data_IF_623279001172
#
_entry.id   IF_623279001172
#
_cell.length_a   1.000
_cell.length_b   1.000
_cell.length_c   1.000
_cell.angle_alpha   90.00
_cell.angle_beta   90.00
_cell.angle_gamma   90.00
#
_symmetry.space_group_name_H-M   'P 1'
#
loop_
_entity.id
_entity.type
_entity.pdbx_description
1 polymer ?
#
# COMPACT_ATOMS: atom_id res chain seq x y z
N UNK A 1 -5.76 -13.51 9.42
CA UNK A 1 -5.37 -12.63 8.23
C UNK A 1 -5.99 -11.04 9.23
N UNK A 2 -5.21 -10.10 9.78
CA UNK A 2 -5.64 -9.11 10.33
C UNK A 2 -6.09 -7.85 9.42
N UNK A 3 -6.99 -6.80 9.28
CA UNK A 3 -7.20 -5.86 8.86
C UNK A 3 -6.10 -4.99 8.28
N UNK A 4 -5.13 -4.83 9.11
CA UNK A 4 -3.94 -4.44 8.86
C UNK A 4 -2.97 -5.16 7.91
N UNK A 5 -2.71 -6.37 7.77
CA UNK A 5 -2.48 -6.80 6.83
C UNK A 5 -2.73 -7.38 5.73
N UNK A 6 -3.91 -7.13 5.22
CA UNK A 6 -4.93 -7.13 3.94
C UNK A 6 -4.32 -5.82 3.59
N UNK A 7 -4.55 -5.05 4.37
CA UNK A 7 -3.70 -3.46 3.65
C UNK A 7 -2.78 -3.61 2.87
N UNK A 8 -1.64 -4.20 3.51
CA UNK A 8 -0.65 -4.11 2.89
C UNK A 8 0.00 -4.93 1.98
N UNK A 9 -0.84 -6.42 1.88
CA UNK A 9 -1.18 -6.96 0.76
C UNK A 9 -1.56 -6.36 -0.68
N UNK A 10 -3.05 -5.77 -0.31
CA UNK A 10 -3.64 -4.80 -1.26
C UNK A 10 -2.13 -4.05 -1.41
N UNK A 11 -1.79 -2.73 -0.92
CA UNK A 11 -0.60 -1.98 -1.51
C UNK A 11 -0.15 -2.57 -2.16
N UNK A 12 0.85 -3.93 -2.50
CA UNK A 12 1.50 -4.58 -2.52
C UNK A 12 1.11 -5.30 -3.78
N UNK A 13 -0.31 -5.84 -4.36
CA UNK A 13 -0.97 -6.02 -5.31
C UNK A 13 -1.14 -4.89 -6.45
N UNK A 14 -1.50 -3.60 -5.73
CA UNK A 14 -2.06 -2.53 -7.12
C UNK A 14 -0.75 -2.21 -7.37
N UNK A 15 0.44 -2.02 -6.82
CA UNK A 15 1.92 -1.61 -7.31
C UNK A 15 2.16 -2.96 -8.49
N UNK A 16 2.37 -3.43 -8.16
CA UNK A 16 2.67 -5.01 -8.93
C UNK A 16 1.65 -4.90 -10.29
N UNK A 17 -0.06 -4.54 -9.91
CA UNK A 17 -0.90 -4.75 -11.24
C UNK A 17 -0.24 -3.33 -12.35
N UNK A 18 0.16 -2.39 -11.48
CA UNK A 18 0.94 -1.48 -12.32
C UNK A 18 1.90 -1.34 -12.94
N UNK A 19 2.84 -2.30 -13.02
CA UNK A 19 3.89 -2.95 -13.41
C UNK A 19 4.94 -1.90 -12.22
N UNK A 20 5.12 -1.13 -11.39
CA UNK A 20 5.50 -1.05 -10.30
C UNK A 20 6.68 -1.87 -9.80
N UNK A 21 7.88 -1.86 -10.23
CA UNK A 21 9.36 -2.05 -8.98
C UNK A 21 9.23 -1.67 -7.66
N UNK A 22 9.97 -2.42 -6.33
CA UNK A 22 9.59 -1.85 -5.45
C UNK A 22 10.33 -0.63 -5.55
N UNK A 23 11.68 0.04 -5.95
CA UNK A 23 12.52 0.90 -5.84
C UNK A 23 11.91 1.69 -6.55
N UNK A 24 11.04 1.78 -7.50
CA UNK A 24 10.32 3.10 -8.47
C UNK A 24 9.17 3.45 -7.73
N UNK A 25 8.32 2.46 -7.44
CA UNK A 25 7.17 3.17 -6.52
C UNK A 25 7.63 3.79 -5.78
N UNK A 26 8.76 3.49 -4.64
CA UNK A 26 9.42 4.32 -3.49
C UNK A 26 10.23 5.55 -3.60
N UNK A 27 10.96 5.41 -5.10
CA UNK A 27 11.20 6.68 -5.38
C UNK A 27 9.80 7.69 -5.77
N UNK A 28 9.46 7.09 -6.28
CA UNK A 28 7.56 8.19 -7.09
C UNK A 28 6.81 8.62 -5.59
N UNK A 29 7.07 7.48 -4.86
CA UNK A 29 6.07 8.04 -3.44
C UNK A 29 6.99 8.39 -2.10
N UNK A 30 7.80 8.36 -2.76
CA UNK A 30 9.13 9.09 -0.90
C UNK A 30 9.03 8.44 -0.15
N UNK A 31 8.64 7.14 -0.25
CA UNK A 31 9.19 6.60 0.57
C UNK A 31 10.24 5.37 0.75
N UNK A 32 11.40 5.15 1.42
CA UNK A 32 12.24 4.31 1.90
C UNK A 32 11.55 2.71 1.65
N UNK A 33 12.45 2.52 0.73
CA UNK A 33 12.53 0.85 -0.15
C UNK A 33 12.47 -0.11 1.27
N UNK A 34 13.20 0.00 2.02
CA UNK A 34 13.48 -1.36 3.28
C UNK A 34 12.38 -0.72 4.40
N UNK A 35 11.36 0.48 4.32
CA UNK A 35 9.91 0.56 4.57
C UNK A 35 9.24 -0.49 4.39
N UNK A 36 9.09 -0.03 2.76
CA UNK A 36 8.02 -0.39 2.23
C UNK A 36 8.07 -2.22 2.19
N UNK A 37 9.06 -2.45 1.53
CA UNK A 37 9.66 -3.85 1.94
C UNK A 37 9.35 -4.46 2.91
N UNK A 38 9.31 -4.25 4.61
CA UNK A 38 8.98 -4.65 5.77
C UNK A 38 7.60 -4.64 6.12
N UNK A 39 6.51 -3.81 5.28
CA UNK A 39 5.04 -3.47 5.24
C UNK A 39 4.70 -4.68 4.10
N UNK A 40 5.38 -5.20 3.08
CA UNK A 40 4.97 -6.03 1.92
C UNK A 40 4.97 -7.23 2.42
N UNK A 41 5.78 -7.51 3.38
CA UNK A 41 6.27 -8.83 3.86
C UNK A 41 5.29 -9.36 5.04
N UNK A 42 4.73 -7.84 5.73
CA UNK A 42 4.21 -8.18 7.26
C UNK A 42 4.78 -8.34 8.56
N UNK A 43 6.09 -7.71 8.22
CA UNK A 43 7.43 -7.29 9.53
C UNK A 43 6.98 -6.40 9.88
N UNK A 44 6.10 -5.65 9.35
CA UNK A 44 5.95 -3.63 10.08
C UNK A 44 4.84 -3.63 9.67
N UNK A 45 3.60 -2.52 10.50
CA UNK A 45 2.17 -2.43 9.73
C UNK A 45 2.62 -0.99 9.23
N UNK A 46 1.81 -0.49 8.38
CA UNK A 46 1.95 0.71 7.19
C UNK A 46 1.60 1.55 8.13
N UNK A 47 2.49 2.46 8.37
CA UNK A 47 2.39 3.80 9.49
C UNK A 47 1.07 4.51 8.68
N UNK A 48 0.76 5.33 8.93
CA UNK A 48 -0.45 6.70 9.09
C UNK A 48 0.48 7.42 7.39
N UNK A 49 1.63 7.83 8.02
CA UNK A 49 2.60 9.11 7.09
C UNK A 49 2.97 8.40 5.68
N UNK A 50 2.99 7.11 5.92
CA UNK A 50 3.56 5.75 4.81
C UNK A 50 2.21 5.33 4.07
N UNK A 51 0.89 5.61 4.33
CA UNK A 51 -0.43 5.71 4.08
C UNK A 51 -0.65 6.72 3.50
N UNK A 52 -0.55 7.77 3.79
CA UNK A 52 -0.74 9.24 3.57
C UNK A 52 -0.04 9.23 1.48
N UNK A 53 1.45 9.50 1.90
CA UNK A 53 1.98 9.17 1.02
C UNK A 53 1.91 7.90 -0.54
N UNK A 54 1.50 7.10 0.13
CA UNK A 54 0.96 5.85 -0.93
C UNK A 54 -0.21 6.53 -1.51
N UNK A 55 -1.52 7.07 -1.05
CA UNK A 55 -2.07 7.41 -1.35
C UNK A 55 -1.89 8.58 -2.42
N UNK A 56 -1.23 9.59 -2.18
CA UNK A 56 -1.05 10.59 -3.07
C UNK A 56 -0.14 10.09 -4.24
N UNK A 57 0.60 9.15 -4.14
CA UNK A 57 1.24 8.16 -5.10
C UNK A 57 0.14 8.35 -6.14
N UNK A 58 -1.24 7.59 -5.97
CA UNK A 58 -2.09 6.98 -6.77
C UNK A 58 -3.12 8.30 -7.51
N UNK A 59 -2.70 9.54 -6.57
CA UNK A 59 -3.62 10.89 -6.38
C UNK A 59 -4.88 10.91 -5.66
N UNK A 60 -4.63 9.93 -4.98
CA UNK A 60 -5.87 9.76 -3.77
C UNK A 60 -5.60 10.42 -2.39
N UNK A 61 -6.69 10.52 -1.98
CA UNK A 61 -6.94 10.74 -0.25
C UNK A 61 -6.60 9.47 0.51
N UNK A 62 -6.20 9.46 1.97
CA UNK A 62 -5.97 8.36 2.58
C UNK A 62 -7.53 7.69 2.38
N UNK A 63 -8.60 8.75 2.73
CA UNK A 63 -10.12 7.53 2.56
C UNK A 63 -10.46 7.21 1.57
N UNK A 64 -10.22 8.03 0.36
CA UNK A 64 -10.49 7.02 -1.36
C UNK A 64 -9.52 6.03 -1.35
N UNK A 65 -8.22 5.64 -0.71
CA UNK A 65 -7.54 4.47 -0.78
C UNK A 65 -7.49 3.57 -0.66
N UNK A 66 -8.31 3.85 1.37
CA UNK A 66 -8.87 2.94 2.30
C UNK A 66 -10.23 2.95 1.42
N UNK A 67 -11.19 3.19 0.89
CA UNK A 67 -12.15 2.90 0.68
C UNK A 67 -11.98 2.08 -1.10
N UNK A 68 -10.61 2.22 -1.55
CA UNK A 68 -10.56 0.70 -2.84
C UNK A 68 -10.10 -0.59 -2.31
N UNK A 69 -9.45 -0.33 -0.34
CA UNK A 69 -9.29 -1.65 -0.08
C UNK A 69 -10.29 -2.17 0.32
N UNK A 70 -11.39 -1.87 0.99
CA UNK A 70 -12.49 -2.19 1.55
C UNK A 70 -12.95 -2.80 0.70
N UNK A 71 -13.31 -2.59 -0.74
CA UNK A 71 -14.24 -3.10 -1.57
C UNK A 71 -13.50 -4.18 -1.95
N UNK A 72 -11.87 -4.10 -2.16
CA UNK A 72 -10.78 -5.30 -2.48
C UNK A 72 -11.14 -6.38 -1.43
N UNK A 73 -11.16 -6.24 0.06
CA UNK A 73 -11.41 -6.98 0.75
C UNK A 73 -12.89 -7.63 0.35
N UNK A 74 -14.14 -7.35 0.30
CA UNK A 74 -15.55 -7.47 0.36
C UNK A 74 -14.99 -8.52 -0.98
N UNK A 75 -14.40 -8.48 -2.04
CA UNK A 75 -14.56 -9.00 -2.98
C UNK A 75 -13.83 -10.50 -2.87
N UNK A 76 -12.57 -10.22 -2.14
CA UNK A 76 -11.90 -11.55 -2.03
C UNK A 76 -12.03 -12.24 -0.94
N UNK A 77 -13.11 -12.01 -0.23
CA UNK A 77 -12.90 -12.71 1.29
C UNK A 77 -14.65 -13.72 0.78
#
# INVERSE_FOLDING_TARGET
MTYIENLAKYTKKRRLDENYSLNKFCFDAEIEPASLSRYESGQRKISLEALIKIAKFYNQTPSEFLKDFEEYVKTNT
#
